data_IF_750595380211
#
_entry.id   IF_750595380211
#
_cell.length_a   1.000
_cell.length_b   1.000
_cell.length_c   1.000
_cell.angle_alpha   90.00
_cell.angle_beta   90.00
_cell.angle_gamma   90.00
#
_symmetry.space_group_name_H-M   'P 1'
#
loop_
_entity.id
_entity.type
_entity.pdbx_description
1 polymer ?
#
# COMPACT_ATOMS: atom_id res chain seq x y z
N UNK A 1 4.91 5.55 -10.36
CA UNK A 1 3.39 5.48 -9.58
C UNK A 1 2.27 5.97 -10.37
N UNK A 2 2.46 7.07 -11.28
CA UNK A 2 1.39 8.26 -11.23
C UNK A 2 0.78 7.31 -12.72
N UNK A 3 2.14 7.14 -13.41
CA UNK A 3 1.70 6.40 -14.87
C UNK A 3 1.10 4.67 -15.11
N UNK A 4 1.35 4.42 -13.93
CA UNK A 4 -0.05 3.18 -14.13
C UNK A 4 -1.13 3.44 -14.50
N UNK A 5 -1.80 4.46 -13.06
CA UNK A 5 -3.27 4.91 -12.92
C UNK A 5 -3.08 5.78 -14.21
N UNK A 6 -2.63 5.95 -15.23
CA UNK A 6 -2.98 6.83 -16.17
C UNK A 6 -2.60 4.99 -17.73
N UNK A 7 -2.51 4.00 -17.28
CA UNK A 7 -2.94 2.98 -18.38
C UNK A 7 -4.14 3.00 -18.50
N UNK A 8 -4.64 2.11 -19.70
CA UNK A 8 -5.73 1.79 -19.89
C UNK A 8 -6.17 0.88 -18.65
N UNK A 9 -7.87 0.80 -18.90
CA UNK A 9 -8.45 -0.81 -17.92
C UNK A 9 -8.12 -1.68 -17.86
N UNK A 10 -7.59 -2.49 -18.89
CA UNK A 10 -7.10 -3.71 -19.38
C UNK A 10 -6.00 -4.22 -18.61
N UNK A 11 -4.76 -3.06 -18.62
CA UNK A 11 -3.32 -3.06 -18.22
C UNK A 11 -3.68 -3.06 -16.47
N UNK A 12 -4.35 -2.18 -16.11
CA UNK A 12 -4.79 -2.20 -14.55
C UNK A 12 -5.48 -2.81 -14.07
N UNK A 13 -6.30 -4.00 -15.01
CA UNK A 13 -7.23 -4.83 -14.26
C UNK A 13 -6.07 -6.50 -14.41
N UNK A 14 -5.19 -6.41 -15.01
CA UNK A 14 -4.02 -7.57 -14.88
C UNK A 14 -3.47 -8.11 -13.32
N UNK A 15 -3.52 -7.05 -12.56
CA UNK A 15 -3.75 -6.53 -10.91
C UNK A 15 -5.03 -6.91 -10.48
N UNK A 16 -6.30 -6.93 -10.72
CA UNK A 16 -7.01 -6.62 -9.96
C UNK A 16 -7.16 -7.42 -8.78
N UNK A 17 -8.00 -6.58 -7.71
CA UNK A 17 -8.58 -6.92 -6.28
C UNK A 17 -9.07 -8.70 -6.47
N UNK A 18 -8.83 -9.38 -5.96
CA UNK A 18 -9.70 -11.05 -5.61
C UNK A 18 -10.92 -10.48 -4.85
N UNK A 19 -11.67 -11.41 -4.92
CA UNK A 19 -12.74 -11.23 -3.30
C UNK A 19 -12.00 -11.91 -2.37
N UNK A 20 -12.27 -11.08 -1.20
CA UNK A 20 -11.56 -11.75 0.20
C UNK A 20 -10.28 -11.04 0.21
N UNK A 21 -9.63 -10.44 -0.65
CA UNK A 21 -8.23 -9.85 -0.91
C UNK A 21 -8.19 -8.29 -0.41
N UNK A 22 -7.04 -8.26 0.01
CA UNK A 22 -7.00 -6.54 0.21
C UNK A 22 -6.10 -5.82 -0.50
N UNK A 23 -5.13 -6.77 -1.65
CA UNK A 23 -4.48 -6.42 -2.43
C UNK A 23 -4.98 -6.50 -3.75
N UNK A 24 -4.07 -5.12 -4.60
CA UNK A 24 -4.72 -5.50 -6.02
C UNK A 24 -4.85 -4.34 -6.91
N UNK A 25 -5.97 -4.35 -7.47
CA UNK A 25 -6.51 -2.66 -8.29
C UNK A 25 -8.19 -2.89 -7.92
N UNK A 26 -8.72 -2.04 -7.38
CA UNK A 26 -9.80 -1.90 -7.59
C UNK A 26 -10.74 -0.94 -6.33
N UNK A 27 -11.78 -1.31 -6.00
CA UNK A 27 -12.32 -0.48 -4.97
C UNK A 27 -12.38 -1.54 -3.62
N UNK A 28 -11.67 -1.52 -2.61
CA UNK A 28 -11.95 -2.52 -1.36
C UNK A 28 -13.04 -2.17 -0.83
N UNK A 29 -13.42 -3.04 0.41
CA UNK A 29 -14.37 -3.15 1.01
C UNK A 29 -15.65 -2.86 0.42
N UNK A 30 -16.22 -3.50 -0.50
CA UNK A 30 -17.24 -3.52 -1.02
C UNK A 30 -18.43 -4.46 -0.44
N UNK A 31 -19.05 -4.21 0.65
CA UNK A 31 -19.85 -5.37 1.33
C UNK A 31 -21.06 -5.37 1.11
N UNK A 32 -21.63 -4.30 0.49
CA UNK A 32 -23.08 -4.53 0.42
C UNK A 32 -23.81 -3.30 -0.78
N UNK A 33 -24.53 -3.68 -1.61
CA UNK A 33 -25.23 -3.11 -3.24
C UNK A 33 -25.55 -1.46 -2.39
N UNK A 34 -25.99 -1.60 -1.18
CA UNK A 34 -26.29 0.09 -0.71
C UNK A 34 -25.06 0.96 -0.14
N UNK A 35 -24.08 0.19 -0.25
CA UNK A 35 -22.53 1.10 0.11
C UNK A 35 -22.45 2.11 -0.73
N UNK A 36 -22.50 3.39 0.34
CA UNK A 36 -21.07 4.64 -1.29
C UNK A 36 -20.29 4.33 -1.19
N UNK A 37 -19.88 4.39 -2.07
CA UNK A 37 -18.54 4.39 -2.53
C UNK A 37 -17.57 5.49 -2.64
N UNK A 38 -16.42 5.71 -2.33
CA UNK A 38 -15.44 7.04 -2.67
C UNK A 38 -15.09 6.96 -4.35
N UNK A 39 -15.39 8.34 -4.40
CA UNK A 39 -14.88 8.62 -6.18
C UNK A 39 -13.95 8.60 -6.48
N UNK A 40 -12.75 7.68 -6.20
CA UNK A 40 -11.72 7.46 -6.31
C UNK A 40 -11.07 5.61 -6.77
N UNK A 41 -10.13 5.49 -7.49
CA UNK A 41 -9.53 3.89 -7.83
C UNK A 41 -8.53 3.47 -6.45
N UNK A 42 -8.56 2.56 -6.33
CA UNK A 42 -7.31 2.04 -5.08
C UNK A 42 -6.61 1.12 -5.73
N UNK A 43 -5.00 0.61 -5.31
CA UNK A 43 -4.19 -0.29 -5.66
C UNK A 43 -3.66 -0.58 -4.22
N UNK A 44 -3.71 -1.46 -3.97
CA UNK A 44 -2.92 -1.73 -2.41
C UNK A 44 -2.23 -3.24 -2.62
N UNK A 45 -0.47 -3.23 -1.76
CA UNK A 45 0.31 -3.73 -2.12
C UNK A 45 1.07 -4.23 -0.78
N UNK A 46 0.84 -5.34 -0.17
CA UNK A 46 1.43 -6.04 0.87
C UNK A 46 3.61 -5.61 0.63
N UNK A 47 3.99 -4.97 1.39
CA UNK A 47 5.50 -4.66 0.72
C UNK A 47 6.70 -5.17 1.82
N UNK A 48 6.49 -5.41 2.91
CA UNK A 48 6.85 -6.12 3.81
C UNK A 48 6.43 -6.69 5.32
N UNK A 49 6.77 -7.92 5.52
CA UNK A 49 7.72 -8.78 5.09
C UNK A 49 8.41 -9.64 3.57
N UNK A 50 9.00 -9.46 3.18
CA UNK A 50 9.26 -10.12 1.71
C UNK A 50 8.74 -11.29 1.66
N UNK A 51 7.94 -12.02 2.75
CA UNK A 51 6.73 -13.36 2.01
C UNK A 51 5.94 -13.20 1.82
N UNK A 52 5.73 -11.92 2.52
CA UNK A 52 4.31 -11.92 2.30
C UNK A 52 3.58 -10.99 0.48
N UNK A 53 4.83 -10.48 0.51
CA UNK A 53 4.19 -10.11 -1.22
C UNK A 53 3.85 -11.21 -1.86
N UNK A 54 2.49 -10.53 -2.66
CA UNK A 54 2.44 -11.23 -4.05
C UNK A 54 1.78 -10.80 -4.94
N UNK A 55 3.44 -11.10 -5.73
CA UNK A 55 3.65 -10.69 -7.11
C UNK A 55 2.59 -10.56 -8.07
N UNK A 56 1.68 -11.36 -7.96
CA UNK A 56 0.98 -11.14 -8.89
C UNK A 56 0.05 -9.89 -9.06
N UNK A 57 -0.21 -9.26 -8.06
CA UNK A 57 -0.82 -7.99 -7.64
C UNK A 57 0.11 -6.56 -8.20
N UNK A 58 1.10 -7.05 -8.15
CA UNK A 58 2.71 -6.04 -8.45
C UNK A 58 2.37 -6.00 -9.85
N UNK A 59 2.56 -4.75 -10.71
CA UNK A 59 2.31 -3.78 -11.76
C UNK A 59 3.49 -4.27 -12.30
N UNK A 60 3.86 -4.64 -13.76
CA UNK A 60 5.01 -4.75 -14.51
C UNK A 60 5.20 -4.05 -15.27
N UNK A 61 4.15 -2.70 -15.69
CA UNK A 61 3.96 -1.76 -16.21
C UNK A 61 3.23 -0.46 -15.16
N UNK A 62 4.49 0.49 -15.26
CA UNK A 62 5.64 0.92 -15.99
C UNK A 62 6.49 0.01 -15.73
N UNK A 63 7.88 -0.25 -16.22
CA UNK A 63 8.71 -1.78 -16.03
C UNK A 63 9.53 -0.81 -14.40
N UNK A 64 8.94 0.39 -14.24
CA UNK A 64 9.86 1.23 -13.18
C UNK A 64 9.53 0.85 -11.89
N UNK A 65 7.92 0.45 -11.48
CA UNK A 65 7.45 0.35 -10.53
C UNK A 65 7.85 -0.37 -9.52
N UNK A 66 8.36 -1.35 -9.47
CA UNK A 66 8.25 -2.29 -8.56
C UNK A 66 9.62 -1.85 -7.97
N UNK A 67 10.83 -1.27 -8.51
CA UNK A 67 12.24 -0.90 -8.47
C UNK A 67 11.94 -0.01 -7.18
N UNK A 68 10.95 1.10 -7.98
CA UNK A 68 10.80 2.17 -6.93
C UNK A 68 9.75 2.56 -5.83
N UNK A 69 8.96 1.46 -5.94
CA UNK A 69 8.16 0.78 -4.81
C UNK A 69 8.88 0.18 -3.94
N UNK A 70 9.90 -1.09 -4.03
CA UNK A 70 10.36 -1.24 -3.67
C UNK A 70 11.75 -0.32 -3.06
N UNK A 71 12.51 0.69 -3.02
CA UNK A 71 13.21 1.80 -2.46
C UNK A 71 12.30 2.38 -1.70
N UNK A 72 11.35 3.06 -2.01
CA UNK A 72 10.77 3.64 -0.85
C UNK A 72 10.01 3.18 0.17
N UNK A 73 9.86 1.61 -0.38
CA UNK A 73 9.13 1.01 0.73
C UNK A 73 10.26 1.25 2.33
N UNK A 74 11.65 0.87 1.73
CA UNK A 74 12.25 0.49 2.78
C UNK A 74 12.61 1.65 3.32
N UNK A 75 12.53 3.02 3.24
CA UNK A 75 12.76 4.08 3.03
C UNK A 75 11.59 4.56 4.22
N UNK A 76 10.38 4.37 4.04
CA UNK A 76 9.59 4.52 4.89
C UNK A 76 9.41 3.75 5.89
N UNK A 77 9.83 2.64 6.01
CA UNK A 77 10.38 1.34 7.04
C UNK A 77 11.36 2.09 8.31
N UNK A 78 12.35 2.47 7.46
CA UNK A 78 13.62 3.26 8.36
C UNK A 78 13.38 4.11 8.97
N UNK A 79 12.00 5.14 8.39
CA UNK A 79 11.26 6.37 9.37
C UNK A 79 10.28 6.25 10.19
N UNK A 80 9.65 5.22 10.05
CA UNK A 80 8.66 4.55 10.78
C UNK A 80 9.68 4.07 12.04
N UNK A 81 10.53 2.85 11.88
CA UNK A 81 11.60 2.26 12.89
C UNK A 81 11.79 3.58 13.76
N UNK A 82 12.44 4.62 13.13
CA UNK A 82 12.83 5.91 13.92
C UNK A 82 11.94 6.81 14.81
N UNK A 83 10.81 6.56 14.27
CA UNK A 83 9.40 7.57 14.64
C UNK A 83 9.17 6.51 15.43
N UNK A 84 9.08 5.20 15.89
CA UNK A 84 8.71 4.51 17.42
C UNK A 84 10.02 4.57 18.12
N UNK A 85 10.72 4.69 17.81
CA UNK A 85 12.00 4.92 19.21
C UNK A 85 11.87 6.47 19.31
N UNK A 86 11.98 7.46 18.46
CA UNK A 86 11.53 9.02 19.32
C UNK A 86 10.16 8.91 20.19
N UNK A 87 8.54 7.72 20.03
CA UNK A 87 7.70 7.76 20.75
C UNK A 87 7.78 7.35 21.92
N UNK A 88 8.93 6.48 22.04
CA UNK A 88 9.39 5.37 22.94
C UNK A 88 10.04 5.97 24.14
N UNK A 89 10.87 7.20 23.45
CA UNK A 89 11.70 7.72 24.25
C UNK A 89 10.64 8.88 24.97
N UNK A 90 9.91 9.60 23.87
CA UNK A 90 9.08 10.57 24.67
C UNK A 90 7.99 9.95 25.92
N UNK A 91 7.78 9.02 25.62
CA UNK A 91 6.51 8.59 26.79
C UNK A 91 7.86 7.81 27.86
N UNK A 92 8.71 8.44 28.12
CA UNK A 92 9.73 7.69 29.19
C UNK A 92 10.13 6.02 29.26
N UNK A 93 9.69 5.82 27.80
CA UNK A 93 9.88 4.13 28.01
C UNK A 93 11.65 3.55 27.23
N UNK A 94 12.22 2.58 27.58
CA UNK A 94 13.31 2.00 26.88
C UNK A 94 13.26 2.61 25.23
N UNK A 95 13.96 3.16 24.82
CA UNK A 95 14.14 3.60 23.61
C UNK A 95 13.66 2.73 22.19
N UNK A 96 14.07 1.49 22.30
CA UNK A 96 13.64 0.37 21.68
C UNK A 96 12.31 -0.13 22.12
N UNK A 97 11.74 0.47 22.80
CA UNK A 97 10.49 -0.97 23.35
C UNK A 97 9.46 -0.72 22.25
N UNK A 98 9.21 0.31 21.49
CA UNK A 98 8.03 0.18 20.76
C UNK A 98 8.42 -0.25 19.47
N UNK A 99 9.77 0.18 19.15
CA UNK A 99 10.63 -1.07 17.80
C UNK A 99 10.49 -2.20 18.28
N UNK A 100 11.04 -2.93 19.24
CA UNK A 100 10.95 -4.16 19.39
C UNK A 100 9.01 -4.64 19.02
N UNK A 101 8.16 -3.67 20.10
CA UNK A 101 6.64 -4.52 19.76
C UNK A 101 6.30 -4.43 18.25
N UNK A 102 6.82 -3.85 17.05
CA UNK A 102 6.37 -3.61 16.00
C UNK A 102 7.58 -3.95 14.55
N UNK A 103 8.90 -4.31 15.34
CA UNK A 103 9.90 -5.09 14.36
C UNK A 103 9.33 -6.63 13.49
N UNK A 104 9.31 -6.50 12.64
CA UNK A 104 8.85 -7.80 12.05
C UNK A 104 7.06 -7.47 11.42
N UNK A 105 6.57 -6.35 12.10
CA UNK A 105 5.15 -5.82 11.38
C UNK A 105 5.18 -6.03 9.62
N UNK A 106 3.80 -5.83 9.24
CA UNK A 106 3.30 -6.01 7.86
C UNK A 106 3.23 -4.12 7.43
N UNK A 107 3.89 -4.11 6.37
CA UNK A 107 3.57 -2.88 6.03
C UNK A 107 2.77 -3.02 4.42
N UNK A 108 2.12 -2.45 4.18
CA UNK A 108 0.84 -1.99 3.07
C UNK A 108 0.75 -1.06 2.48
N UNK A 109 1.08 -0.61 1.01
CA UNK A 109 0.74 0.98 0.14
C UNK A 109 -0.56 0.92 -0.25
N UNK A 110 -1.12 1.85 0.15
CA UNK A 110 -2.61 2.31 -0.40
C UNK A 110 -2.02 3.16 -1.63
N UNK A 111 -2.11 2.93 -2.51
CA UNK A 111 -2.46 4.11 -4.22
C UNK A 111 -3.76 4.40 -3.88
N UNK A 112 -3.69 5.57 -3.72
CA UNK A 112 -5.16 6.24 -4.17
C UNK A 112 -5.53 7.53 -5.72
N UNK A 113 -6.17 7.31 -5.95
CA UNK A 113 -6.30 8.24 -7.82
C UNK A 113 -7.81 8.73 -7.53
N UNK A 114 -7.68 10.05 -7.18
CA UNK A 114 -9.05 10.51 -7.33
C UNK A 114 -9.44 11.14 -8.84
N UNK A 115 -10.05 10.56 -9.46
CA UNK A 115 -10.31 11.26 -11.13
C UNK A 115 -10.94 12.69 -10.62
N UNK A 116 -11.16 13.67 -11.81
CA UNK A 116 -11.98 14.67 -11.55
C UNK A 116 -13.49 14.10 -12.01
N UNK A 117 -14.43 14.65 -10.74
CA UNK A 117 -15.63 14.67 -10.31
C UNK A 117 -16.28 15.54 -11.73
N UNK A 118 -17.00 14.97 -12.26
CA UNK A 118 -18.43 16.09 -13.19
C UNK A 118 -18.82 16.74 -12.19
N UNK A 119 -18.68 18.43 -12.41
CA UNK A 119 -20.17 18.99 -11.64
C UNK A 119 -21.37 18.77 -12.12
#
# INVERSE_FOLDING_TARGET
MEEFFKLPLEEKEKVAQLSGQIEGYGQAFVQSEEQKLDWGDMLGLATLPPNIKQLRFWPTNPPSFRENLEKYANEVKRLADGILKMISKNLGLGVDKLYDMFKGGIQIFRFNYYPRSSD
#
